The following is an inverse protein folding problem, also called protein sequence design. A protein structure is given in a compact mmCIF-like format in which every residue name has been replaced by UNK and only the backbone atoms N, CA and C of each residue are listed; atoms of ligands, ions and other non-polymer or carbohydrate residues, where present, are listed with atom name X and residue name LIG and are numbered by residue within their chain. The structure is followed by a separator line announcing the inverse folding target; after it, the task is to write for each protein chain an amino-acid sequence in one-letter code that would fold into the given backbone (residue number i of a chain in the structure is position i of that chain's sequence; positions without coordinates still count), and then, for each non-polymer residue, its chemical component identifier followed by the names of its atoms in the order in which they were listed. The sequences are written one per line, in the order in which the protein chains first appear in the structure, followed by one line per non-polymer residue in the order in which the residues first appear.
data_IF_941377024625
#
_entry.id   IF_941377024625
#
_cell.length_a   1.000
_cell.length_b   1.000
_cell.length_c   1.000
_cell.angle_alpha   90.00
_cell.angle_beta   90.00
_cell.angle_gamma   90.00
#
_symmetry.space_group_name_H-M   'P 1'
#
loop_
_entity.id
_entity.type
_entity.pdbx_description
1 polymer ?
#
# COMPACT_ATOMS: atom_id res chain seq x y z
N UNK A 1 59.83 78.25 -42.91
CA UNK A 1 58.69 78.47 -42.12
C UNK A 1 59.44 79.09 -41.15
N UNK A 2 60.51 78.71 -40.71
CA UNK A 2 61.90 79.10 -39.18
C UNK A 2 62.20 80.81 -39.51
N UNK A 3 62.75 80.67 -40.70
CA UNK A 3 63.13 82.15 -41.51
C UNK A 3 62.05 83.29 -41.17
N UNK A 4 60.78 82.59 -41.68
CA UNK A 4 59.56 83.87 -42.06
C UNK A 4 59.32 84.17 -40.47
N UNK A 5 58.89 83.15 -39.21
CA UNK A 5 58.67 83.78 -37.84
C UNK A 5 60.30 84.65 -37.45
N UNK A 6 61.16 84.26 -37.90
CA UNK A 6 62.48 84.57 -37.39
C UNK A 6 62.75 86.27 -38.04
N UNK A 7 62.36 86.55 -39.35
CA UNK A 7 62.18 87.97 -39.79
C UNK A 7 60.75 88.93 -39.24
N UNK A 8 59.42 87.49 -39.05
CA UNK A 8 58.55 88.33 -38.18
C UNK A 8 59.23 89.11 -36.46
N UNK A 9 59.76 88.57 -35.80
CA UNK A 9 60.01 88.88 -34.26
C UNK A 9 61.14 89.80 -34.62
N UNK A 10 62.30 89.56 -35.34
CA UNK A 10 63.09 90.87 -36.13
C UNK A 10 62.38 92.41 -36.23
N UNK A 11 61.08 92.37 -36.90
CA UNK A 11 60.65 93.66 -37.41
C UNK A 11 59.47 93.64 -36.35
N UNK A 12 59.07 93.11 -35.43
CA UNK A 12 58.55 93.49 -34.27
C UNK A 12 59.38 93.68 -33.35
N UNK A 13 60.67 93.60 -33.23
CA UNK A 13 61.45 94.17 -32.06
C UNK A 13 62.03 95.66 -32.67
N UNK A 14 62.26 95.60 -33.82
CA UNK A 14 62.66 96.80 -34.55
C UNK A 14 61.44 98.09 -34.71
N UNK A 15 60.66 97.06 -34.85
CA UNK A 15 58.83 98.53 -34.31
C UNK A 15 58.68 98.44 -32.92
N UNK A 16 59.40 98.01 -32.01
CA UNK A 16 59.29 98.14 -30.77
C UNK A 16 60.49 99.40 -30.16
N UNK A 17 61.57 98.60 -30.81
CA UNK A 17 62.57 99.52 -30.49
C UNK A 17 62.54 101.06 -31.21
N UNK A 18 62.18 101.33 -32.02
CA UNK A 18 61.57 102.74 -33.08
C UNK A 18 60.61 103.54 -32.27
N UNK A 19 59.77 102.72 -31.67
CA UNK A 19 58.63 102.98 -30.86
C UNK A 19 59.00 103.52 -29.13
N UNK A 20 59.73 102.77 -28.76
CA UNK A 20 60.71 103.13 -27.40
C UNK A 20 61.86 104.63 -27.90
N UNK A 21 62.24 104.28 -29.19
CA UNK A 21 63.16 105.36 -29.37
C UNK A 21 62.63 107.45 -29.73
N UNK A 22 61.11 107.16 -30.45
CA UNK A 22 60.26 107.86 -30.35
C UNK A 22 59.77 108.47 -28.63
N UNK A 23 59.63 107.79 -28.26
CA UNK A 23 59.27 108.28 -26.18
C UNK A 23 60.69 108.40 -25.94
N UNK A 24 61.82 108.13 -26.40
CA UNK A 24 63.18 108.08 -25.40
C UNK A 24 63.91 109.79 -26.06
N UNK A 25 63.31 109.73 -27.30
CA UNK A 25 63.98 111.75 -27.80
C UNK A 25 63.18 112.63 -26.87
N UNK A 26 64.05 112.93 -25.99
CA UNK A 26 63.85 114.03 -25.54
C UNK A 26 62.66 115.47 -26.33
N UNK A 27 61.09 115.45 -25.99
CA UNK A 27 60.41 116.35 -26.36
C UNK A 27 60.70 117.64 -24.91
N UNK A 28 61.36 118.12 -25.24
CA UNK A 28 61.38 119.76 -24.58
C UNK A 28 60.39 120.39 -23.87
N UNK A 29 60.55 120.02 -21.95
CA UNK A 29 59.33 120.83 -21.46
C UNK A 29 59.04 121.88 -21.83
N UNK A 30 57.81 122.33 -21.70
CA UNK A 30 56.85 123.49 -21.70
C UNK A 30 56.95 123.48 -20.13
N UNK A 31 57.18 124.41 -19.19
CA UNK A 31 56.41 125.04 -18.15
C UNK A 31 55.27 124.61 -17.48
N UNK A 32 55.75 124.08 -16.00
CA UNK A 32 54.89 123.95 -15.54
C UNK A 32 53.21 124.96 -15.18
N UNK A 33 52.54 123.93 -15.06
CA UNK A 33 50.68 124.13 -14.55
C UNK A 33 50.81 123.11 -13.71
N UNK A 34 50.28 123.53 -12.29
CA UNK A 34 50.02 122.91 -11.76
C UNK A 34 48.75 122.33 -11.63
N UNK A 35 49.25 120.44 -11.67
CA UNK A 35 48.25 119.68 -11.87
C UNK A 35 46.96 119.39 -10.72
N UNK A 36 46.14 120.22 -10.73
CA UNK A 36 44.92 120.28 -9.99
C UNK A 36 44.62 118.85 -10.58
N UNK A 37 45.45 117.60 -10.12
CA UNK A 37 44.69 116.28 -10.38
C UNK A 37 43.59 116.40 -9.09
N UNK A 38 41.96 116.33 -9.39
CA UNK A 38 41.18 115.68 -8.54
C UNK A 38 40.90 114.45 -8.20
N UNK A 39 41.87 114.44 -7.04
CA UNK A 39 41.72 112.75 -6.16
C UNK A 39 40.69 112.21 -6.13
N UNK A 40 39.75 113.02 -6.36
CA UNK A 40 38.14 112.41 -5.79
C UNK A 40 37.71 111.88 -7.11
N UNK A 41 38.28 112.06 -8.28
CA UNK A 41 38.01 111.49 -9.49
C UNK A 41 37.95 110.36 -9.93
N UNK A 42 36.86 109.41 -9.79
CA UNK A 42 36.32 107.85 -10.22
C UNK A 42 36.24 107.48 -8.43
N UNK A 43 36.22 107.89 -7.45
CA UNK A 43 35.73 107.62 -6.41
C UNK A 43 34.66 107.01 -6.17
N UNK A 44 33.55 107.48 -7.21
CA UNK A 44 31.90 107.27 -7.01
C UNK A 44 31.73 106.36 -7.97
N UNK A 45 32.55 105.95 -9.14
CA UNK A 45 32.79 104.87 -9.97
C UNK A 45 33.13 103.89 -9.30
N UNK A 46 34.15 103.87 -8.32
CA UNK A 46 35.01 102.87 -7.22
C UNK A 46 33.51 102.59 -6.20
N UNK A 47 32.85 103.85 -5.62
CA UNK A 47 31.94 103.22 -4.92
C UNK A 47 30.94 102.78 -5.51
N UNK A 48 30.36 102.52 -6.64
CA UNK A 48 29.06 101.73 -7.62
C UNK A 48 29.84 100.32 -7.66
N UNK A 49 30.89 100.22 -8.36
CA UNK A 49 31.34 98.95 -8.61
C UNK A 49 31.29 98.13 -6.89
N UNK A 50 31.83 98.81 -5.94
CA UNK A 50 31.98 98.28 -4.90
C UNK A 50 30.92 98.09 -4.38
N UNK A 51 29.58 98.67 -4.07
CA UNK A 51 28.45 97.98 -3.52
C UNK A 51 27.56 97.33 -4.98
N UNK A 52 27.84 97.64 -6.26
CA UNK A 52 27.50 96.41 -6.66
C UNK A 52 27.85 94.81 -6.82
N UNK A 53 29.17 94.95 -6.52
CA UNK A 53 29.92 93.52 -6.13
C UNK A 53 29.45 93.04 -4.93
N UNK A 54 29.57 93.90 -3.56
CA UNK A 54 29.00 93.58 -2.44
C UNK A 54 27.62 92.75 -2.92
N UNK A 55 26.50 93.68 -2.93
CA UNK A 55 25.37 93.06 -3.12
C UNK A 55 25.16 91.33 -4.12
N UNK A 56 26.03 91.27 -5.20
CA UNK A 56 26.23 90.68 -5.82
C UNK A 56 26.63 89.26 -5.21
N UNK A 57 27.85 89.68 -4.07
CA UNK A 57 28.45 88.23 -3.66
C UNK A 57 27.67 87.78 -2.32
N UNK A 58 26.68 89.32 -1.80
CA UNK A 58 25.69 88.59 -0.96
C UNK A 58 24.55 87.63 -1.27
N UNK A 59 23.91 88.31 -1.90
CA UNK A 59 22.97 87.10 -3.02
C UNK A 59 23.71 86.37 -3.64
N UNK A 60 24.88 86.10 -4.37
CA UNK A 60 25.43 84.53 -4.28
C UNK A 60 25.84 83.80 -3.12
N UNK A 61 25.83 84.34 -1.92
CA UNK A 61 26.25 83.20 -0.82
C UNK A 61 24.84 83.09 -0.40
N UNK A 62 23.69 83.71 -0.77
CA UNK A 62 22.34 83.54 -0.06
C UNK A 62 21.82 82.34 -0.92
N UNK A 63 22.08 82.44 -2.25
CA UNK A 63 21.88 81.45 -3.51
C UNK A 63 22.53 80.20 -3.11
N UNK A 64 23.55 80.18 -2.65
CA UNK A 64 24.66 78.95 -2.01
C UNK A 64 24.22 78.08 -1.06
N UNK A 65 23.91 79.21 -0.11
CA UNK A 65 23.24 78.42 1.08
C UNK A 65 21.72 77.95 1.55
N UNK A 66 20.81 78.73 0.27
CA UNK A 66 19.97 77.89 -0.18
C UNK A 66 19.75 76.59 -1.45
N UNK A 67 20.92 76.49 -2.47
CA UNK A 67 21.23 75.57 -2.89
C UNK A 67 21.91 74.16 -1.93
N UNK A 68 22.47 74.46 -1.05
CA UNK A 68 22.99 73.38 -0.01
C UNK A 68 21.43 73.08 0.73
N UNK A 69 20.53 73.58 1.77
CA UNK A 69 19.55 73.45 2.01
C UNK A 69 18.67 72.50 1.28
N UNK A 70 18.48 72.71 -0.33
CA UNK A 70 17.63 71.91 -1.12
C UNK A 70 18.52 70.58 -1.34
N UNK A 71 19.81 70.60 -1.79
CA UNK A 71 20.55 69.64 -1.98
C UNK A 71 20.74 68.42 -0.91
N UNK A 72 20.14 68.98 0.43
CA UNK A 72 20.82 68.11 1.69
C UNK A 72 19.23 67.46 1.98
N UNK A 73 18.24 68.15 1.15
CA UNK A 73 16.44 67.67 1.03
C UNK A 73 16.39 66.65 -0.09
N UNK A 74 16.79 66.67 -0.83
CA UNK A 74 17.28 65.56 -2.00
C UNK A 74 17.76 64.09 -1.67
N UNK A 75 19.39 64.88 -1.00
CA UNK A 75 20.34 63.60 -0.56
C UNK A 75 19.26 62.80 0.39
N UNK A 76 18.51 63.32 1.27
CA UNK A 76 17.51 62.44 2.05
C UNK A 76 16.66 61.89 1.56
N UNK A 77 15.90 62.54 0.63
CA UNK A 77 15.14 61.82 -0.17
C UNK A 77 15.25 60.89 -0.89
N UNK A 78 16.15 61.10 -1.77
CA UNK A 78 17.25 60.16 -2.60
C UNK A 78 17.64 59.07 -1.41
N UNK A 79 17.66 58.66 -0.33
CA UNK A 79 18.11 57.69 0.57
C UNK A 79 16.91 56.87 1.21
N UNK A 80 16.05 58.12 1.18
CA UNK A 80 14.72 57.21 1.92
C UNK A 80 14.39 55.66 0.53
N UNK A 81 14.06 57.14 -1.00
CA UNK A 81 13.62 55.99 -1.95
C UNK A 81 14.17 54.62 -2.09
N UNK A 82 15.66 54.91 -2.13
CA UNK A 82 16.47 53.95 -2.35
C UNK A 82 16.05 52.77 -1.13
N UNK A 83 15.98 53.09 0.51
CA UNK A 83 15.51 52.15 1.61
C UNK A 83 14.11 51.66 1.15
N UNK A 84 13.45 52.45 0.53
CA UNK A 84 12.19 51.98 0.12
C UNK A 84 12.11 50.86 -1.12
N UNK A 85 13.18 50.95 -1.62
CA UNK A 85 12.97 50.09 -3.19
C UNK A 85 13.79 48.94 -2.69
N UNK A 86 14.58 48.91 -1.73
CA UNK A 86 15.58 47.83 -1.18
C UNK A 86 14.38 46.65 -0.57
N UNK A 87 13.16 47.41 0.39
CA UNK A 87 12.43 46.88 1.23
C UNK A 87 11.02 46.21 0.17
N UNK A 88 11.35 46.84 -0.87
CA UNK A 88 9.67 46.31 -1.64
C UNK A 88 11.00 44.83 -2.44
N UNK A 89 11.95 44.71 -2.64
CA UNK A 89 12.55 43.80 -3.72
C UNK A 89 12.56 43.00 -2.63
N UNK A 90 13.05 43.11 -1.17
CA UNK A 90 13.14 41.94 -0.16
C UNK A 90 11.63 41.69 -0.17
N UNK A 91 10.50 42.02 -0.13
CA UNK A 91 9.24 41.56 -0.09
C UNK A 91 8.95 40.76 -1.08
N UNK A 92 9.09 40.98 -2.34
CA UNK A 92 8.92 40.80 -3.47
C UNK A 92 10.06 39.50 -4.01
N UNK A 93 10.78 39.25 -3.09
CA UNK A 93 11.94 37.66 -3.39
C UNK A 93 10.87 36.94 -2.45
N UNK A 94 10.33 37.28 -1.40
CA UNK A 94 9.58 36.16 -0.30
C UNK A 94 8.07 36.02 -0.64
N UNK A 95 7.32 36.90 -1.67
CA UNK A 95 6.35 36.53 -2.83
C UNK A 95 6.47 35.62 -3.68
N UNK A 96 7.78 35.59 -4.18
CA UNK A 96 8.56 34.90 -5.44
C UNK A 96 8.72 33.61 -4.33
N UNK A 97 8.59 33.39 -3.47
CA UNK A 97 9.01 31.76 -3.01
C UNK A 97 7.56 31.19 -2.49
N UNK A 98 6.26 31.97 -2.36
CA UNK A 98 5.04 31.41 -1.81
C UNK A 98 4.75 30.26 -3.33
N UNK A 99 4.95 30.34 -4.35
CA UNK A 99 4.46 29.49 -5.14
C UNK A 99 5.48 28.04 -4.89
N UNK A 100 6.81 28.11 -4.47
CA UNK A 100 7.34 26.74 -3.98
C UNK A 100 6.98 26.41 -3.08
N UNK A 101 6.37 27.05 -1.83
CA UNK A 101 6.02 26.26 -0.38
C UNK A 101 4.64 25.28 -1.10
N UNK A 102 3.24 26.55 -1.96
CA UNK A 102 2.92 25.83 -2.33
C UNK A 102 2.88 24.64 -3.01
N UNK A 103 3.70 24.42 -4.32
CA UNK A 103 3.93 23.25 -4.95
C UNK A 103 4.22 22.34 -3.78
N UNK A 104 5.29 22.43 -2.69
CA UNK A 104 5.56 21.50 -1.51
C UNK A 104 4.48 21.13 -0.82
N UNK A 105 3.69 21.76 -0.29
CA UNK A 105 2.53 21.73 -0.04
C UNK A 105 1.67 20.95 -0.61
N UNK A 106 0.73 20.91 -1.64
CA UNK A 106 0.49 19.83 -2.77
C UNK A 106 1.40 18.40 -2.78
N UNK A 107 2.59 18.43 -3.06
CA UNK A 107 2.89 17.17 -2.83
C UNK A 107 2.85 16.74 -1.94
N UNK A 108 3.17 17.08 -0.29
CA UNK A 108 2.92 16.64 0.81
C UNK A 108 1.45 15.69 0.84
N UNK A 109 0.54 16.87 0.54
CA UNK A 109 -0.23 16.25 0.34
C UNK A 109 -0.77 15.06 -0.91
N UNK A 110 -0.44 15.32 -1.55
CA UNK A 110 -0.84 13.99 -2.66
C UNK A 110 0.05 12.55 -2.07
N UNK A 111 1.13 12.98 -1.17
CA UNK A 111 1.98 11.80 -0.48
C UNK A 111 0.48 11.57 0.69
N UNK A 112 0.25 12.08 1.23
CA UNK A 112 -0.84 11.63 2.34
C UNK A 112 -1.49 11.00 1.60
N UNK A 113 -2.30 11.44 0.31
CA UNK A 113 -3.36 10.82 -0.10
C UNK A 113 -3.04 9.31 -0.80
N UNK A 114 -1.67 9.43 -1.26
CA UNK A 114 -1.01 7.66 -1.63
C UNK A 114 -1.20 7.04 -0.81
N UNK A 115 -0.68 7.35 0.40
CA UNK A 115 -0.62 6.71 2.09
C UNK A 115 -1.66 6.06 2.36
N UNK A 116 -2.51 7.05 2.42
CA UNK A 116 -4.09 6.72 2.68
C UNK A 116 -4.79 5.34 2.20
N UNK A 117 -4.72 5.66 0.70
CA UNK A 117 -5.04 4.68 -0.45
C UNK A 117 -4.20 3.57 0.08
N UNK A 118 -2.95 3.37 0.36
CA UNK A 118 -2.21 2.34 1.02
C UNK A 118 -2.71 1.35 2.19
N UNK A 119 -3.09 2.25 3.19
CA UNK A 119 -3.71 2.03 4.35
C UNK A 119 -5.34 1.19 4.36
N UNK A 120 -6.15 1.56 3.20
CA UNK A 120 -7.30 1.11 3.12
C UNK A 120 -7.07 -0.18 1.82
N UNK A 121 -5.97 -0.33 1.29
CA UNK A 121 -5.22 -1.53 0.31
C UNK A 121 -5.15 -2.65 1.74
N UNK A 122 -4.21 -1.96 2.19
CA UNK A 122 -3.42 -3.05 3.37
C UNK A 122 -5.06 -3.52 4.56
N UNK A 123 -5.71 -2.43 4.95
CA UNK A 123 -6.88 -2.94 5.30
C UNK A 123 -7.90 -4.10 5.01
N UNK A 124 -7.97 -3.73 3.75
CA UNK A 124 -8.66 -4.85 2.47
C UNK A 124 -8.05 -5.66 2.59
N UNK A 125 -7.18 -6.46 2.29
CA UNK A 125 -6.35 -7.22 2.42
C UNK A 125 -6.00 -8.08 3.93
N UNK A 126 -5.82 -7.37 4.63
CA UNK A 126 -6.41 -8.03 6.22
C UNK A 126 -7.53 -8.72 6.05
N UNK A 127 -8.88 -7.86 6.05
CA UNK A 127 -9.76 -8.87 5.74
C UNK A 127 -10.16 -9.85 5.14
N UNK A 128 -9.62 -9.92 3.78
CA UNK A 128 -9.87 -11.03 3.20
C UNK A 128 -9.03 -12.25 3.72
N UNK A 129 -7.78 -11.84 4.34
CA UNK A 129 -6.91 -12.85 5.15
C UNK A 129 -7.45 -13.39 6.23
N UNK A 130 -8.16 -12.60 6.94
CA UNK A 130 -9.19 -12.97 7.82
C UNK A 130 -10.73 -14.05 7.59
N UNK A 131 -10.99 -13.70 6.27
CA UNK A 131 -12.00 -14.24 5.85
C UNK A 131 -11.78 -15.95 5.50
N UNK A 132 -10.41 -15.93 4.68
CA UNK A 132 -9.70 -17.03 4.36
C UNK A 132 -8.86 -17.94 5.70
N UNK A 133 -8.78 -17.29 6.52
CA UNK A 133 -8.60 -17.94 7.78
C UNK A 133 -9.31 -18.85 8.30
N UNK A 134 -10.71 -17.95 8.10
CA UNK A 134 -12.16 -18.53 8.88
C UNK A 134 -12.50 -19.76 7.74
N UNK A 135 -12.10 -19.63 6.36
CA UNK A 135 -12.97 -20.83 5.54
C UNK A 135 -11.77 -21.79 5.58
N UNK A 136 -10.47 -21.78 6.06
CA UNK A 136 -9.67 -22.82 6.07
C UNK A 136 -9.58 -23.93 7.78
N UNK A 137 -10.04 -22.73 8.61
CA UNK A 137 -10.47 -23.46 10.04
C UNK A 137 -11.68 -24.39 9.58
N UNK A 138 -12.93 -24.15 9.09
CA UNK A 138 -14.27 -24.42 8.96
C UNK A 138 -13.74 -26.31 8.14
N UNK A 139 -12.98 -25.86 6.90
CA UNK A 139 -12.53 -27.05 6.40
C UNK A 139 -11.89 -28.12 7.14
N UNK A 140 -10.91 -27.74 8.12
CA UNK A 140 -10.15 -28.62 9.00
C UNK A 140 -11.19 -29.15 9.64
N UNK A 141 -12.44 -28.57 10.25
CA UNK A 141 -12.85 -29.09 11.00
C UNK A 141 -13.93 -30.01 10.50
N UNK A 142 -14.45 -29.62 9.32
CA UNK A 142 -15.23 -30.82 8.50
C UNK A 142 -14.62 -31.77 8.02
N UNK A 143 -13.27 -31.68 7.56
CA UNK A 143 -11.86 -32.57 7.17
C UNK A 143 -12.18 -33.95 8.72
N UNK A 144 -12.02 -33.56 9.78
CA UNK A 144 -12.13 -34.03 10.88
C UNK A 144 -13.62 -34.71 11.18
N UNK A 145 -14.18 -33.95 11.16
CA UNK A 145 -15.53 -34.58 11.43
C UNK A 145 -15.83 -35.93 10.39
N UNK A 146 -15.14 -35.60 8.78
CA UNK A 146 -15.62 -36.62 8.27
C UNK A 146 -14.63 -37.90 8.49
N UNK A 147 -13.28 -37.27 8.89
CA UNK A 147 -12.48 -38.42 9.12
C UNK A 147 -12.58 -39.59 10.68
N UNK A 148 -13.54 -38.92 11.45
CA UNK A 148 -14.28 -39.71 12.61
C UNK A 148 -15.39 -40.11 12.30
N UNK A 149 -16.01 -39.99 11.07
CA UNK A 149 -17.38 -40.36 10.67
C UNK A 149 -17.04 -41.38 10.01
N UNK A 150 -15.69 -41.71 8.98
CA UNK A 150 -15.02 -42.65 8.53
C UNK A 150 -14.79 -44.19 9.35
N UNK A 151 -14.34 -43.92 10.48
CA UNK A 151 -13.28 -44.65 11.17
C UNK A 151 -14.50 -45.01 12.37
N UNK A 152 -15.56 -44.39 12.62
CA UNK A 152 -16.67 -44.57 13.52
C UNK A 152 -17.44 -46.17 12.31
N UNK A 153 -17.96 -45.71 11.42
CA UNK A 153 -17.93 -46.52 10.11
C UNK A 153 -17.48 -47.76 10.02
N UNK A 154 -16.55 -47.50 9.67
CA UNK A 154 -15.12 -49.00 9.84
C UNK A 154 -15.03 -49.74 11.27
N UNK A 155 -15.08 -48.73 12.05
CA UNK A 155 -15.14 -49.60 13.64
C UNK A 155 -16.69 -50.58 13.47
N UNK A 156 -17.79 -49.81 13.80
CA UNK A 156 -19.33 -50.67 13.65
C UNK A 156 -18.99 -52.01 12.32
N UNK A 157 -18.76 -51.57 11.25
CA UNK A 157 -18.92 -52.54 10.16
C UNK A 157 -17.73 -53.58 10.41
N UNK A 158 -16.75 -53.81 11.26
CA UNK A 158 -15.50 -54.77 11.85
C UNK A 158 -16.24 -55.50 13.04
N UNK A 159 -17.44 -54.30 13.94
CA UNK A 159 -17.79 -55.10 14.96
C UNK A 159 -19.51 -55.71 13.81
N UNK A 160 -19.76 -55.71 13.28
CA UNK A 160 -20.99 -56.12 12.29
C UNK A 160 -20.21 -57.98 11.88
N UNK A 161 -19.28 -57.34 10.85
CA UNK A 161 -18.10 -58.56 10.60
C UNK A 161 -17.63 -59.59 11.94
N UNK A 162 -17.80 -59.20 12.58
CA UNK A 162 -17.08 -60.14 13.74
C UNK A 162 -18.45 -60.92 14.40
N UNK A 163 -19.54 -60.12 14.77
CA UNK A 163 -20.78 -60.80 15.54
C UNK A 163 -21.37 -62.00 14.10
N UNK A 164 -21.24 -61.57 12.72
CA UNK A 164 -21.37 -62.42 11.68
C UNK A 164 -20.60 -63.94 11.95
N UNK A 165 -19.41 -64.02 11.67
CA UNK A 165 -18.71 -64.78 12.26
C UNK A 165 -18.57 -65.53 13.42
N UNK A 166 -18.73 -64.78 14.71
CA UNK A 166 -18.99 -65.34 15.87
C UNK A 166 -20.75 -66.14 15.86
N UNK A 167 -21.21 -65.98 14.89
CA UNK A 167 -22.76 -66.36 14.90
C UNK A 167 -22.51 -67.43 13.50
N UNK A 168 -22.17 -67.89 13.04
CA UNK A 168 -21.97 -68.41 11.94
C UNK A 168 -20.68 -70.03 12.26
N UNK A 169 -19.85 -69.43 13.23
CA UNK A 169 -18.89 -70.48 13.92
C UNK A 169 -20.31 -71.20 14.97
N UNK A 170 -20.78 -70.52 16.00
CA UNK A 170 -21.94 -70.70 16.96
C UNK A 170 -23.20 -71.91 16.39
N UNK A 171 -23.36 -71.18 14.73
CA UNK A 171 -24.58 -72.31 14.13
C UNK A 171 -23.69 -73.42 13.56
N UNK A 172 -22.68 -73.51 13.02
CA UNK A 172 -21.86 -74.39 12.63
C UNK A 172 -21.85 -75.52 13.84
N UNK A 173 -21.65 -74.95 14.83
CA UNK A 173 -21.35 -75.71 15.80
C UNK A 173 -22.45 -76.63 16.92
N UNK A 174 -23.78 -76.20 16.88
CA UNK A 174 -24.77 -76.42 16.74
C UNK A 174 -25.35 -77.59 15.64
N UNK A 175 -24.95 -76.81 14.21
CA UNK A 175 -25.64 -78.00 13.66
C UNK A 175 -24.16 -79.14 13.64
N UNK A 176 -23.54 -79.01 13.99
CA UNK A 176 -22.66 -80.36 14.05
C UNK A 176 -22.77 -81.47 15.75
N UNK A 177 -23.28 -80.61 16.16
CA UNK A 177 -23.53 -81.14 18.07
C UNK A 177 -24.98 -81.64 17.49
N UNK A 178 -26.01 -81.41 16.45
CA UNK A 178 -27.10 -81.81 16.43
C UNK A 178 -26.86 -83.36 15.47
N UNK A 179 -25.96 -82.94 14.32
CA UNK A 179 -25.37 -84.19 13.44
C UNK A 179 -24.77 -85.38 14.01
N UNK A 180 -24.11 -85.26 15.52
CA UNK A 180 -23.93 -85.82 15.98
C UNK A 180 -24.76 -86.61 16.98
N UNK A 181 -25.75 -85.90 17.64
CA UNK A 181 -26.71 -86.85 18.56
C UNK A 181 -28.05 -87.65 17.43
N UNK A 182 -27.72 -86.85 16.55
CA UNK A 182 -28.67 -87.74 15.43
C UNK A 182 -27.90 -88.97 14.55
N UNK A 183 -26.36 -89.05 14.38
CA UNK A 183 -25.54 -90.36 14.45
C UNK A 183 -25.83 -91.01 15.33
N UNK A 184 -25.50 -90.36 16.54
CA UNK A 184 -25.84 -91.34 18.02
C UNK A 184 -26.85 -92.27 17.82
N UNK A 185 -27.91 -91.36 17.73
CA UNK A 185 -29.51 -92.03 17.42
C UNK A 185 -29.36 -93.30 16.64
N UNK A 186 -28.66 -93.01 15.18
CA UNK A 186 -28.86 -93.84 14.36
C UNK A 186 -28.23 -95.15 14.74
N UNK A 187 -27.06 -94.82 15.46
CA UNK A 187 -25.65 -95.68 15.76
C UNK A 187 -26.72 -97.33 17.16
N UNK A 188 -27.82 -96.29 18.15
CA UNK A 188 -28.34 -96.73 18.63
C UNK A 188 -29.32 -97.89 17.88
N UNK A 189 -29.88 -97.31 17.29
CA UNK A 189 -30.95 -98.29 16.81
C UNK A 189 -30.41 -98.96 15.69
N UNK A 190 -29.09 -99.13 14.77
CA UNK A 190 -28.22 -100.09 14.38
C UNK A 190 -28.23 -100.55 15.63
N UNK A 191 -27.68 -100.50 16.53
CA UNK A 191 -27.31 -101.65 17.24
C UNK A 191 -28.61 -102.87 17.68
N UNK A 192 -29.64 -102.06 18.21
CA UNK A 192 -30.95 -102.39 18.28
C UNK A 192 -31.46 -103.85 16.95
N UNK A 193 -31.41 -102.89 16.19
CA UNK A 193 -31.42 -104.36 14.99
C UNK A 193 -30.79 -105.05 14.92
N UNK A 194 -29.28 -104.77 15.00
CA UNK A 194 -28.53 -106.06 15.39
C UNK A 194 -28.88 -107.34 16.22
N UNK A 195 -29.21 -106.17 17.74
CA UNK A 195 -29.34 -106.95 18.64
C UNK A 195 -30.83 -108.30 18.26
N UNK A 196 -31.77 -107.29 17.61
CA UNK A 196 -32.90 -107.98 17.47
C UNK A 196 -32.41 -109.20 15.90
N UNK A 197 -31.81 -109.12 15.02
CA UNK A 197 -30.93 -109.69 13.86
C UNK A 197 -30.84 -111.26 14.33
N UNK A 198 -29.87 -111.06 15.67
CA UNK A 198 -28.90 -111.94 15.88
C UNK A 198 -30.23 -112.91 16.84
N UNK A 199 -30.95 -112.33 17.89
CA UNK A 199 -31.77 -112.74 18.38
C UNK A 199 -32.91 -113.77 16.86
N UNK A 200 -33.28 -113.36 16.28
CA UNK A 200 -34.07 -113.51 15.23
C UNK A 200 -33.31 -115.02 14.35
N UNK A 201 -31.88 -114.56 14.09
CA UNK A 201 -31.18 -115.67 13.80
C UNK A 201 -30.74 -116.91 14.68
N UNK A 202 -31.14 -116.37 16.17
CA UNK A 202 -31.26 -117.66 17.32
C UNK A 202 -32.63 -118.27 17.08
N UNK A 203 -33.84 -117.80 16.81
CA UNK A 203 -34.85 -118.25 16.45
C UNK A 203 -35.24 -119.00 15.15
N UNK A 204 -34.42 -118.72 14.55
CA UNK A 204 -34.33 -119.50 13.23
C UNK A 204 -33.91 -121.04 12.96
N UNK A 205 -32.25 -120.68 14.08
CA UNK A 205 -31.54 -122.01 14.38
C UNK A 205 -32.54 -122.74 15.13
N UNK A 206 -33.44 -122.10 15.96
CA UNK A 206 -34.28 -123.30 16.86
C UNK A 206 -35.62 -123.48 16.53
N UNK A 207 -36.37 -123.13 15.29
CA UNK A 207 -37.33 -123.42 14.70
C UNK A 207 -37.80 -123.65 13.41
N UNK A 208 -36.62 -122.76 12.55
CA UNK A 208 -36.69 -122.90 11.18
C UNK A 208 -37.19 -122.65 10.29
N UNK A 209 -38.01 -121.42 10.32
CA UNK A 209 -38.90 -120.49 9.86
C UNK A 209 -39.03 -119.32 10.65
N UNK A 210 -38.29 -118.17 10.03
CA UNK A 210 -37.99 -116.94 9.45
C UNK A 210 -39.91 -116.24 10.09
N UNK A 211 -39.78 -115.39 11.01
CA UNK A 211 -41.17 -114.08 10.28
C UNK A 211 -40.57 -113.83 9.71
N UNK A 212 -41.04 -113.72 8.37
CA UNK A 212 -41.40 -112.90 7.28
C UNK A 212 -42.07 -111.74 7.77
N UNK A 213 -41.25 -110.18 8.15
CA UNK A 213 -42.17 -109.55 7.92
C UNK A 213 -43.43 -109.40 7.05
N UNK A 214 -44.30 -109.57 7.21
CA UNK A 214 -46.11 -109.75 6.87
C UNK A 214 -45.98 -108.27 6.83
N UNK A 215 -45.96 -107.45 5.88
CA UNK A 215 -46.87 -106.16 5.65
C UNK A 215 -47.85 -106.39 5.29
N UNK A 216 -48.68 -106.73 6.14
CA UNK A 216 -50.42 -106.86 6.04
C UNK A 216 -51.05 -105.70 7.00
N UNK A 217 -51.42 -104.62 6.03
CA UNK A 217 -53.02 -104.02 6.04
C UNK A 217 -52.79 -102.94 6.65
N UNK A 218 -52.20 -101.26 5.61
CA UNK A 218 -53.20 -100.75 5.46
C UNK A 218 -53.15 -100.14 4.14
N UNK A 219 -54.09 -100.97 3.15
CA UNK A 219 -54.30 -100.60 1.64
C UNK A 219 -55.03 -99.40 2.38
N UNK A 220 -54.61 -97.97 1.86
CA UNK A 220 -54.88 -96.90 1.10
C UNK A 220 -53.92 -96.43 0.13
N UNK A 221 -54.10 -96.88 -1.23
CA UNK A 221 -53.42 -96.26 -2.29
C UNK A 221 -53.79 -94.17 -2.19
N UNK A 222 -52.70 -93.55 -1.11
CA UNK A 222 -52.43 -92.05 -0.87
C UNK A 222 -51.36 -92.19 -2.67
N UNK A 223 -52.05 -91.70 -3.57
CA UNK A 223 -50.95 -91.08 -4.61
C UNK A 223 -50.53 -90.26 -3.64
N UNK A 224 -49.46 -89.24 -4.29
CA UNK A 224 -48.99 -88.08 -3.98
C UNK A 224 -50.21 -87.03 -4.61
N UNK A 225 -51.15 -87.32 -5.12
CA UNK A 225 -51.85 -86.47 -5.76
C UNK A 225 -52.93 -85.77 -5.10
N UNK A 226 -52.84 -86.85 -3.54
CA UNK A 226 -53.99 -86.65 -2.97
C UNK A 226 -54.09 -86.03 -0.89
N UNK A 227 -52.31 -85.89 -1.09
CA UNK A 227 -51.93 -84.88 -0.07
C UNK A 227 -52.27 -83.84 -0.07
N UNK A 228 -52.99 -82.90 0.31
CA UNK A 228 -52.81 -81.76 0.77
C UNK A 228 -52.02 -81.62 1.87
N UNK A 229 -50.96 -80.93 1.35
CA UNK A 229 -50.02 -80.39 2.10
C UNK A 229 -50.78 -79.00 2.65
N UNK A 230 -51.44 -78.96 3.98
CA UNK A 230 -51.81 -78.17 4.78
C UNK A 230 -50.18 -76.97 5.14
N UNK A 231 -50.00 -76.42 3.79
CA UNK A 231 -49.01 -75.11 4.13
C UNK A 231 -49.33 -74.38 5.26
N UNK A 232 -49.21 -74.98 6.41
CA UNK A 232 -49.54 -73.77 7.37
C UNK A 232 -48.81 -72.41 7.08
N UNK A 233 -49.36 -71.86 6.43
CA UNK A 233 -48.31 -70.43 5.96
C UNK A 233 -48.25 -69.50 6.96
N UNK A 234 -48.90 -69.56 8.16
CA UNK A 234 -49.10 -68.68 9.70
C UNK A 234 -47.46 -68.55 10.20
N UNK A 235 -46.98 -69.17 10.08
CA UNK A 235 -45.68 -69.20 10.51
C UNK A 235 -44.97 -68.61 10.13
N UNK A 236 -44.81 -68.46 8.27
CA UNK A 236 -44.12 -68.15 7.45
C UNK A 236 -44.53 -66.39 7.14
N UNK A 237 -45.61 -66.66 6.91
CA UNK A 237 -46.41 -64.89 6.90
C UNK A 237 -46.03 -64.30 8.36
N UNK A 238 -46.04 -64.54 9.18
CA UNK A 238 -45.81 -63.59 10.86
C UNK A 238 -44.29 -63.56 10.91
N UNK A 239 -43.27 -64.50 10.16
CA UNK A 239 -42.02 -63.89 10.11
C UNK A 239 -41.74 -62.70 9.20
N UNK A 240 -42.74 -62.94 7.58
CA UNK A 240 -42.41 -61.72 6.48
C UNK A 240 -42.97 -60.71 7.38
N UNK A 241 -43.80 -60.27 7.92
CA UNK A 241 -44.53 -58.99 8.60
C UNK A 241 -44.09 -58.70 9.52
N UNK A 242 -43.05 -59.33 10.39
CA UNK A 242 -42.09 -59.01 10.92
C UNK A 242 -40.61 -58.25 10.80
N UNK A 243 -40.32 -57.93 9.64
CA UNK A 243 -39.06 -57.58 8.44
C UNK A 243 -39.57 -56.06 8.35
N UNK A 244 -40.56 -55.49 7.69
CA UNK A 244 -40.78 -54.42 7.75
C UNK A 244 -41.39 -53.76 9.02
#
# INVERSE_FOLDING_TARGET
MFEALRKNIQTVQEGITAGLQRLSVAEKAPSSSESRVDFTAGSDLLELYQTQWATMHHMANQNGQLAEVVDSKITKLMQECEKQHNQIIEIHSLLAHLPNIMSQLHSMLSTIGSVRGLFEEVEGEILTLEDLEEELLLQEKTLDMRLSLALARENTTHKLKQFRNDLSTSHQMKVKELEKKEEEKRKEKEKIYESQFLEDIKEYQARGTIKSISSEKSNEDVKLEDIELDEDRGPLESFLDSAD
#
